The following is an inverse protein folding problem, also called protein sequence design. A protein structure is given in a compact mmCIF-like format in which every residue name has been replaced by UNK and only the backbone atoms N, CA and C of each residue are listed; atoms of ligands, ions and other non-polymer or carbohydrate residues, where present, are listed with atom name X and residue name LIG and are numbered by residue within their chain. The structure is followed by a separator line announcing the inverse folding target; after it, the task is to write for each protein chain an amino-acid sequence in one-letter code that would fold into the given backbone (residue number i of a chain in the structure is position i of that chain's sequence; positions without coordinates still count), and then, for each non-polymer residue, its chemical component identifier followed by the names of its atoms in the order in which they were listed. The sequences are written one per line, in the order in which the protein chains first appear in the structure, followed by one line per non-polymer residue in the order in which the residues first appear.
data_IF_639439083557
#
_entry.id   IF_639439083557
#
_cell.length_a   1.000
_cell.length_b   1.000
_cell.length_c   1.000
_cell.angle_alpha   90.00
_cell.angle_beta   90.00
_cell.angle_gamma   90.00
#
_symmetry.space_group_name_H-M   'P 1'
#
loop_
_entity.id
_entity.type
_entity.pdbx_description
1 polymer ?
#
# COMPACT_ATOMS: atom_id res chain seq x y z
N UNK A 1 -5.98 -18.01 -22.80
CA UNK A 1 -5.96 -18.43 -24.01
C UNK A 1 -6.19 -19.26 -24.82
N UNK A 2 -6.57 -18.81 -25.62
CA UNK A 2 -7.52 -19.95 -26.81
C UNK A 2 -7.15 -19.19 -28.24
N UNK A 3 -5.84 -20.31 -28.70
CA UNK A 3 -5.31 -19.88 -29.76
C UNK A 3 -4.67 -18.65 -30.01
N UNK A 4 -4.98 -18.02 -30.77
CA UNK A 4 -4.53 -16.68 -30.92
C UNK A 4 -5.18 -16.01 -30.12
N UNK A 5 -6.18 -16.11 -29.63
CA UNK A 5 -6.81 -14.83 -28.63
C UNK A 5 -6.45 -14.92 -26.81
N UNK A 6 -6.49 -13.95 -26.63
CA UNK A 6 -5.86 -13.73 -24.86
C UNK A 6 -6.91 -13.00 -24.08
N UNK A 7 -7.97 -13.84 -23.37
CA UNK A 7 -8.77 -12.77 -22.60
C UNK A 7 -7.72 -12.31 -21.13
N UNK A 8 -8.11 -11.19 -20.78
CA UNK A 8 -7.66 -10.74 -19.41
C UNK A 8 -8.30 -10.45 -18.47
N UNK A 9 -8.36 -11.29 -17.37
CA UNK A 9 -9.59 -10.88 -16.28
C UNK A 9 -9.42 -9.86 -15.62
N UNK A 10 -9.48 -8.21 -15.49
CA UNK A 10 -9.15 -7.28 -14.88
C UNK A 10 -9.38 -7.45 -13.11
N UNK A 11 -8.80 -7.75 -12.35
CA UNK A 11 -8.90 -7.45 -10.91
C UNK A 11 -9.79 -6.25 -10.20
N UNK A 12 -9.51 -5.50 -11.17
CA UNK A 12 -10.51 -3.94 -10.79
C UNK A 12 -11.89 -3.24 -11.85
N UNK A 13 -12.37 -4.58 -12.19
CA UNK A 13 -13.15 -4.48 -12.97
C UNK A 13 -14.25 -5.67 -13.37
N UNK A 14 -15.43 -5.29 -13.28
CA UNK A 14 -16.83 -6.30 -13.31
C UNK A 14 -16.53 -7.18 -15.32
N UNK A 15 -15.88 -6.45 -15.89
CA UNK A 15 -15.35 -6.93 -17.98
C UNK A 15 -13.97 -7.42 -17.82
N UNK A 16 -13.54 -8.14 -19.10
CA UNK A 16 -12.48 -8.70 -19.44
C UNK A 16 -11.90 -7.88 -20.84
N UNK A 17 -10.86 -7.84 -20.52
CA UNK A 17 -10.00 -7.62 -22.10
C UNK A 17 -10.27 -9.14 -22.64
N UNK A 18 -9.71 -8.54 -24.51
CA UNK A 18 -10.01 -9.76 -25.24
C UNK A 18 -8.73 -9.06 -26.10
N UNK A 19 -7.71 -9.94 -26.39
CA UNK A 19 -6.99 -9.28 -27.25
C UNK A 19 -6.85 -10.69 -28.29
N UNK A 20 -6.82 -10.24 -29.46
CA UNK A 20 -6.74 -10.92 -30.99
C UNK A 20 -5.47 -10.46 -31.35
N UNK A 21 -4.64 -11.28 -31.44
CA UNK A 21 -3.56 -11.87 -32.65
C UNK A 21 -3.74 -12.24 -33.41
N UNK A 22 -2.96 -11.59 -34.58
CA UNK A 22 -2.52 -12.27 -35.76
C UNK A 22 -0.97 -12.27 -36.11
N UNK A 23 -0.53 -13.95 -35.48
CA UNK A 23 1.00 -13.68 -35.17
C UNK A 23 1.60 -13.19 -34.60
N UNK A 24 2.33 -12.29 -34.69
CA UNK A 24 2.92 -11.40 -33.44
C UNK A 24 2.69 -9.75 -33.37
N UNK A 25 1.19 -9.75 -34.18
CA UNK A 25 1.04 -8.61 -33.95
C UNK A 25 -0.49 -8.62 -33.42
N UNK A 26 -0.88 -7.58 -32.75
CA UNK A 26 -2.30 -6.97 -32.29
C UNK A 26 -3.26 -6.84 -33.33
N UNK A 27 -4.24 -8.11 -33.79
CA UNK A 27 -5.10 -6.95 -34.24
C UNK A 27 -6.30 -6.32 -34.06
N UNK A 28 -6.70 -6.77 -32.52
CA UNK A 28 -7.69 -6.49 -32.29
C UNK A 28 -7.45 -6.31 -30.86
N UNK A 29 -8.35 -5.01 -29.92
CA UNK A 29 -8.35 -4.98 -28.77
C UNK A 29 -10.06 -4.71 -28.34
N UNK A 30 -10.87 -5.88 -27.34
CA UNK A 30 -12.28 -5.52 -26.99
C UNK A 30 -12.19 -5.92 -26.01
N UNK A 31 -13.09 -5.03 -25.06
CA UNK A 31 -14.19 -5.39 -23.74
C UNK A 31 -15.15 -5.99 -24.04
N UNK A 32 -15.22 -7.37 -23.03
CA UNK A 32 -16.57 -7.95 -23.04
C UNK A 32 -17.12 -8.71 -21.56
N UNK A 33 -18.31 -8.79 -21.56
CA UNK A 33 -18.87 -9.18 -20.03
C UNK A 33 -18.53 -10.20 -19.78
N UNK A 34 -17.94 -10.50 -18.58
CA UNK A 34 -16.84 -11.85 -18.21
C UNK A 34 -18.47 -12.92 -18.32
N UNK A 35 -19.76 -12.93 -17.53
CA UNK A 35 -20.28 -13.73 -17.31
C UNK A 35 -21.01 -13.93 -18.65
N UNK A 36 -21.63 -13.44 -19.75
CA UNK A 36 -22.34 -13.18 -21.16
C UNK A 36 -21.64 -14.01 -22.09
N UNK A 37 -19.89 -13.10 -22.20
CA UNK A 37 -18.98 -12.62 -22.88
C UNK A 37 -19.71 -11.91 -24.53
N UNK A 38 -20.61 -10.94 -24.00
CA UNK A 38 -21.25 -9.96 -24.77
C UNK A 38 -20.19 -8.99 -24.99
N UNK A 39 -19.85 -8.68 -26.30
CA UNK A 39 -18.77 -7.52 -26.44
C UNK A 39 -19.44 -5.76 -25.60
N UNK A 40 -18.42 -5.41 -25.07
CA UNK A 40 -18.97 -3.75 -24.56
C UNK A 40 -18.33 -2.93 -25.65
N UNK A 41 -16.97 -2.67 -25.92
CA UNK A 41 -16.19 -1.72 -26.62
C UNK A 41 -14.79 -2.29 -27.60
N UNK A 42 -14.30 -1.49 -28.29
CA UNK A 42 -13.41 -2.05 -29.26
C UNK A 42 -12.15 -0.64 -29.14
N UNK A 43 -11.01 -1.16 -28.70
CA UNK A 43 -10.08 0.13 -28.81
C UNK A 43 -8.91 -0.16 -29.19
N UNK A 44 -8.25 0.78 -30.02
CA UNK A 44 -7.08 1.17 -30.57
C UNK A 44 -5.68 1.10 -29.13
N UNK A 45 -5.56 0.95 -28.46
CA UNK A 45 -4.86 0.59 -27.25
C UNK A 45 -5.30 0.56 -25.60
N UNK A 46 -4.79 -0.43 -24.75
CA UNK A 46 -5.83 -0.54 -24.05
C UNK A 46 -5.00 -0.59 -22.50
N UNK A 47 -4.81 -0.39 -21.25
CA UNK A 47 -4.02 -0.43 -20.24
C UNK A 47 -4.68 -1.29 -19.47
N UNK A 48 -3.77 -2.06 -19.38
CA UNK A 48 -4.19 -3.13 -18.32
C UNK A 48 -2.62 -2.90 -17.06
N UNK A 49 -3.83 -2.95 -15.60
CA UNK A 49 -2.89 -2.48 -14.86
C UNK A 49 -3.13 -3.78 -14.00
N UNK A 50 -1.58 -3.86 -13.38
CA UNK A 50 -1.29 -4.81 -12.32
C UNK A 50 -2.26 -5.56 -11.62
N UNK A 51 -2.72 -6.33 -11.27
CA UNK A 51 -3.50 -6.93 -9.75
C UNK A 51 -2.84 -6.54 -8.22
N UNK A 52 -1.35 -6.54 -8.47
CA UNK A 52 -0.71 -6.35 -6.95
C UNK A 52 0.15 -5.22 -7.05
N UNK A 53 0.01 -4.22 -6.28
CA UNK A 53 1.53 -3.00 -6.49
C UNK A 53 3.11 -3.47 -6.49
N UNK A 54 3.11 -4.49 -6.19
CA UNK A 54 4.54 -5.41 -6.26
C UNK A 54 5.04 -6.00 -7.33
N UNK A 55 4.07 -5.67 -8.42
CA UNK A 55 4.97 -6.24 -9.94
C UNK A 55 5.64 -5.79 -10.13
N UNK A 56 7.15 -5.88 -10.49
CA UNK A 56 8.15 -5.11 -11.01
C UNK A 56 9.08 -5.96 -12.05
N UNK A 57 9.63 -4.98 -12.68
CA UNK A 57 10.51 -5.85 -13.83
C UNK A 57 11.28 -6.97 -13.34
N UNK A 58 11.51 -7.92 -14.64
CA UNK A 58 12.06 -8.94 -13.75
C UNK A 58 13.84 -8.71 -13.13
N UNK A 59 14.68 -7.68 -13.64
CA UNK A 59 15.67 -7.26 -13.75
C UNK A 59 15.99 -6.51 -11.55
N UNK A 60 14.27 -5.87 -11.90
CA UNK A 60 14.57 -5.03 -10.48
C UNK A 60 14.31 -5.98 -9.33
N UNK A 61 13.52 -7.13 -9.21
CA UNK A 61 13.34 -8.34 -9.14
C UNK A 61 14.60 -9.27 -8.47
N UNK A 62 15.67 -9.00 -9.27
CA UNK A 62 16.69 -10.14 -9.19
C UNK A 62 17.69 -9.32 -8.44
N UNK A 63 17.59 -7.92 -8.67
CA UNK A 63 18.11 -7.13 -7.57
C UNK A 63 17.43 -7.29 -6.10
N UNK A 64 16.29 -6.80 -6.05
CA UNK A 64 15.49 -7.02 -4.87
C UNK A 64 15.97 -8.64 -4.07
N UNK A 65 15.56 -10.21 -4.56
CA UNK A 65 16.18 -11.11 -4.07
C UNK A 65 17.60 -10.95 -3.50
N UNK A 66 18.64 -10.16 -4.59
CA UNK A 66 20.44 -10.17 -4.09
C UNK A 66 20.17 -9.72 -2.86
N UNK A 67 19.59 -8.24 -2.40
CA UNK A 67 19.89 -7.36 -1.36
C UNK A 67 19.37 -8.11 -0.72
N UNK A 68 17.94 -8.86 -0.28
CA UNK A 68 17.12 -9.38 0.66
C UNK A 68 18.57 -10.50 1.52
N UNK A 69 19.07 -11.35 0.49
CA UNK A 69 19.89 -12.12 0.90
C UNK A 69 21.08 -11.59 1.36
N UNK A 70 21.55 -10.81 1.34
CA UNK A 70 22.72 -10.30 2.17
C UNK A 70 21.94 -9.24 3.15
N UNK A 71 21.13 -9.08 3.10
CA UNK A 71 20.66 -8.45 4.40
C UNK A 71 19.84 -9.45 5.46
N UNK A 72 19.67 -10.95 4.79
CA UNK A 72 19.57 -11.84 5.66
C UNK A 72 20.52 -12.20 6.48
N UNK A 73 21.85 -12.57 5.62
CA UNK A 73 23.43 -13.08 6.01
C UNK A 73 23.23 -12.41 7.29
N UNK A 74 23.70 -10.95 7.36
CA UNK A 74 23.94 -9.85 8.51
C UNK A 74 22.75 -10.44 9.50
N UNK A 75 21.75 -10.45 9.25
CA UNK A 75 20.94 -10.51 9.99
C UNK A 75 21.13 -11.81 11.04
N UNK A 76 21.25 -13.15 10.35
CA UNK A 76 20.86 -14.63 10.97
C UNK A 76 22.54 -14.13 11.82
N UNK A 77 23.48 -13.47 11.08
CA UNK A 77 24.70 -13.28 12.08
C UNK A 77 24.81 -13.12 13.46
N UNK A 78 24.03 -11.89 13.01
CA UNK A 78 23.94 -10.95 14.15
C UNK A 78 23.10 -11.22 15.45
N UNK A 79 21.63 -11.75 15.36
CA UNK A 79 21.08 -13.07 15.65
C UNK A 79 21.71 -14.14 16.61
N UNK A 80 22.97 -14.39 15.45
CA UNK A 80 23.35 -15.64 16.27
C UNK A 80 24.69 -15.18 17.31
N UNK A 81 25.02 -13.98 16.76
CA UNK A 81 26.09 -13.19 17.72
C UNK A 81 25.55 -13.01 18.87
N UNK A 82 23.96 -12.86 19.33
CA UNK A 82 23.47 -12.36 20.41
C UNK A 82 22.83 -13.93 21.27
N UNK A 83 23.40 -14.77 20.53
CA UNK A 83 22.84 -15.61 21.60
C UNK A 83 21.30 -16.33 20.59
N UNK A 84 20.41 -15.46 19.82
CA UNK A 84 19.06 -15.68 19.47
C UNK A 84 18.97 -16.79 18.16
N UNK A 85 19.37 -18.04 18.89
CA UNK A 85 19.67 -19.24 17.39
C UNK A 85 18.68 -19.46 17.11
N UNK A 86 17.76 -19.40 17.57
CA UNK A 86 16.02 -20.28 17.43
C UNK A 86 15.41 -19.02 16.91
N UNK A 87 16.35 -17.63 16.92
CA UNK A 87 15.24 -16.54 16.13
C UNK A 87 16.24 -16.71 14.15
N UNK A 88 17.31 -16.86 14.82
CA UNK A 88 17.90 -16.84 13.64
C UNK A 88 17.46 -18.34 12.38
N UNK A 89 17.25 -19.18 13.08
CA UNK A 89 16.73 -20.10 12.05
C UNK A 89 15.50 -20.17 11.42
N UNK A 90 14.41 -19.19 12.55
CA UNK A 90 13.15 -18.86 12.22
C UNK A 90 13.09 -17.72 11.09
N UNK A 91 14.13 -16.73 11.35
CA UNK A 91 14.48 -16.18 9.76
C UNK A 91 14.46 -16.60 8.54
N UNK A 92 16.09 -17.29 8.97
CA UNK A 92 16.38 -18.16 7.86
C UNK A 92 15.57 -18.84 6.84
N UNK A 93 14.72 -19.51 7.83
CA UNK A 93 13.37 -20.28 6.91
C UNK A 93 12.64 -20.18 6.69
N UNK A 94 12.28 -18.66 6.52
CA UNK A 94 11.01 -17.82 6.27
C UNK A 94 11.34 -17.17 5.28
N UNK A 95 12.56 -16.65 5.34
CA UNK A 95 12.93 -15.73 4.05
C UNK A 95 13.21 -16.52 3.02
N UNK A 96 14.09 -17.77 3.34
CA UNK A 96 14.06 -18.35 2.02
C UNK A 96 13.12 -18.98 1.40
N UNK A 97 11.85 -19.48 2.06
CA UNK A 97 10.93 -19.65 1.81
C UNK A 97 10.44 -18.11 1.01
N UNK A 98 10.12 -17.55 1.26
CA UNK A 98 9.54 -15.83 0.79
C UNK A 98 10.49 -16.05 -0.44
N UNK A 99 11.46 -16.28 -0.70
CA UNK A 99 12.57 -15.94 -1.90
C UNK A 99 12.38 -16.95 -2.95
N UNK A 100 12.03 -18.43 -2.82
CA UNK A 100 11.51 -19.30 -3.51
C UNK A 100 10.21 -18.81 -4.05
N UNK A 101 9.15 -18.76 -3.35
CA UNK A 101 7.68 -17.72 -3.89
C UNK A 101 8.12 -16.63 -4.92
N UNK A 102 9.14 -15.75 -4.67
CA UNK A 102 9.48 -14.36 -5.46
C UNK A 102 9.95 -15.27 -6.85
N UNK A 103 11.21 -16.09 -6.49
CA UNK A 103 11.82 -16.86 -7.99
C UNK A 103 10.47 -17.44 -8.57
N UNK A 104 9.68 -18.16 -8.61
CA UNK A 104 9.17 -19.13 -9.26
C UNK A 104 7.47 -18.31 -9.75
N UNK A 105 6.94 -17.31 -8.31
CA UNK A 105 6.00 -16.91 -8.55
C UNK A 105 6.08 -15.48 -9.22
N UNK A 106 7.28 -14.99 -9.19
CA UNK A 106 7.51 -13.23 -8.95
C UNK A 106 6.52 -12.67 -7.82
N UNK A 107 5.74 -13.40 -6.73
CA UNK A 107 5.43 -12.80 -5.61
C UNK A 107 5.59 -13.96 -4.23
N UNK A 108 5.85 -13.15 -2.91
CA UNK A 108 5.45 -13.78 -1.79
C UNK A 108 4.29 -13.41 -1.06
N UNK A 109 3.46 -13.98 0.23
CA UNK A 109 2.97 -13.71 0.99
C UNK A 109 3.49 -12.65 2.15
N UNK A 110 3.18 -11.34 2.40
CA UNK A 110 3.72 -10.31 2.79
C UNK A 110 5.11 -9.50 2.22
N UNK A 111 4.83 -9.48 0.87
CA UNK A 111 5.57 -9.09 0.13
C UNK A 111 5.93 -7.74 0.45
N UNK A 112 4.98 -6.45 0.93
CA UNK A 112 5.38 -4.95 1.55
C UNK A 112 6.33 -5.26 2.78
N UNK A 113 6.97 -6.22 3.42
CA UNK A 113 7.92 -6.44 3.70
C UNK A 113 8.87 -6.11 3.71
N UNK A 114 9.04 -6.04 2.53
CA UNK A 114 10.16 -6.36 1.35
C UNK A 114 10.06 -5.05 0.78
N UNK A 115 9.34 -3.82 0.77
CA UNK A 115 9.01 -3.12 -0.34
C UNK A 115 10.12 -2.18 -0.45
N UNK A 116 10.91 -1.71 0.40
CA UNK A 116 12.21 -1.23 0.28
C UNK A 116 13.07 -1.45 -0.57
N UNK A 117 13.20 -2.72 -1.14
CA UNK A 117 14.30 -3.61 -1.77
C UNK A 117 13.27 -3.49 -3.13
N UNK A 118 12.35 -2.92 -3.66
CA UNK A 118 11.39 -3.14 -4.63
C UNK A 118 11.33 -1.58 -4.93
N UNK A 119 11.81 -0.20 -4.20
CA UNK A 119 11.08 0.59 -4.44
C UNK A 119 12.67 1.67 -4.61
N UNK A 120 13.63 1.27 -4.31
CA UNK A 120 14.83 1.61 -3.84
C UNK A 120 15.47 2.51 -2.97
N UNK A 121 14.27 2.38 -1.91
CA UNK A 121 14.56 3.70 -1.10
C UNK A 121 15.68 3.43 0.18
N UNK A 122 16.62 4.22 0.73
CA UNK A 122 17.32 3.70 1.75
C UNK A 122 16.87 3.45 3.11
N UNK A 123 17.60 2.71 3.89
CA UNK A 123 16.83 2.42 5.40
C UNK A 123 16.23 3.51 5.94
N UNK A 124 15.21 3.40 6.41
CA UNK A 124 14.40 4.92 7.26
C UNK A 124 13.72 5.61 6.81
N UNK A 125 13.96 5.70 5.40
CA UNK A 125 12.95 6.64 4.51
C UNK A 125 11.54 6.06 4.82
N UNK A 126 10.10 6.93 4.61
CA UNK A 126 9.31 6.84 4.75
C UNK A 126 8.98 6.08 3.20
N UNK A 127 7.75 5.26 3.37
CA UNK A 127 7.38 4.86 2.35
C UNK A 127 6.34 5.54 1.70
N UNK A 128 6.58 5.83 0.22
CA UNK A 128 5.00 6.20 -0.76
C UNK A 128 3.94 6.11 -0.27
N UNK A 129 2.88 7.16 -0.67
CA UNK A 129 1.82 6.60 0.24
C UNK A 129 0.80 7.22 -0.80
N UNK A 130 -0.79 7.16 -0.82
CA UNK A 130 -1.46 8.12 -1.87
C UNK A 130 -1.67 9.32 -1.82
N UNK A 131 -0.68 10.20 -0.83
CA UNK A 131 -0.58 11.30 -1.06
C UNK A 131 0.51 11.85 -1.75
N UNK A 132 1.58 11.08 -2.34
CA UNK A 132 2.48 11.29 -3.03
C UNK A 132 2.45 11.32 -4.63
N UNK A 133 0.90 10.81 -4.82
CA UNK A 133 0.25 10.92 -5.97
C UNK A 133 -0.88 12.29 -6.27
N UNK A 134 -1.11 12.84 -5.28
CA UNK A 134 -1.70 14.08 -5.84
C UNK A 134 -1.07 14.78 -6.44
N UNK A 135 -1.30 16.03 -7.25
CA UNK A 135 -0.92 17.58 -7.68
C UNK A 135 -0.74 18.14 -6.53
N UNK A 136 0.54 19.29 -6.37
CA UNK A 136 1.17 19.84 -5.33
C UNK A 136 -0.06 20.71 -4.61
N UNK A 137 -1.27 21.18 -5.02
CA UNK A 137 -2.31 21.98 -4.87
C UNK A 137 -3.50 21.43 -4.93
N UNK A 138 -3.43 19.94 -4.36
CA UNK A 138 -4.57 19.37 -3.65
C UNK A 138 -5.47 19.88 -2.52
N UNK A 139 -6.71 20.22 -2.34
CA UNK A 139 -7.34 20.15 -0.75
C UNK A 139 -7.67 18.84 -0.14
N UNK A 140 -6.97 18.68 1.23
CA UNK A 140 -7.02 17.96 1.71
C UNK A 140 -8.49 18.27 2.70
N UNK A 141 -9.73 17.47 2.74
CA UNK A 141 -11.16 17.96 3.37
C UNK A 141 -10.85 16.14 4.15
N UNK A 142 -11.01 16.29 5.98
CA UNK A 142 -10.60 15.65 6.94
C UNK A 142 -11.67 15.61 7.87
N UNK A 143 -12.45 14.70 7.41
CA UNK A 143 -13.90 14.05 8.27
C UNK A 143 -13.87 13.93 9.58
N UNK A 144 -14.58 14.07 10.45
CA UNK A 144 -14.22 13.56 11.86
C UNK A 144 -13.30 13.99 12.51
N UNK A 145 -12.51 15.35 11.93
CA UNK A 145 -10.93 15.65 12.29
C UNK A 145 -10.90 14.95 13.61
N UNK A 146 -11.39 15.15 14.96
CA UNK A 146 -11.50 15.35 15.89
C UNK A 146 -10.79 13.65 16.00
N UNK A 147 -11.49 12.71 15.85
CA UNK A 147 -11.07 11.38 15.90
C UNK A 147 -9.88 11.51 14.96
N UNK A 148 -9.86 11.17 13.65
CA UNK A 148 -8.93 11.27 12.90
C UNK A 148 -7.86 11.33 13.15
N UNK A 149 -7.60 12.53 13.16
CA UNK A 149 -6.13 13.43 13.78
C UNK A 149 -5.21 12.79 14.59
N UNK A 150 -5.93 12.17 16.16
CA UNK A 150 -5.49 11.47 16.74
C UNK A 150 -5.19 9.95 16.63
N UNK A 151 -5.96 9.23 15.61
CA UNK A 151 -5.52 7.88 15.02
C UNK A 151 -4.79 8.05 14.19
N UNK A 152 -3.89 9.49 13.24
CA UNK A 152 -2.89 9.18 12.34
C UNK A 152 -2.14 9.45 13.19
N UNK A 153 -1.86 10.17 14.16
CA UNK A 153 -0.74 10.41 15.42
C UNK A 153 -0.04 8.91 15.91
N UNK A 154 -1.45 8.11 16.36
CA UNK A 154 -1.04 7.13 17.14
C UNK A 154 -0.37 5.62 15.87
N UNK A 155 -0.84 5.72 14.62
CA UNK A 155 -0.62 4.80 13.99
C UNK A 155 0.71 4.40 13.87
N UNK A 156 1.59 5.28 13.36
CA UNK A 156 3.37 4.89 13.80
C UNK A 156 3.69 4.48 14.62
N UNK A 157 3.31 4.86 16.15
CA UNK A 157 3.75 4.55 17.33
C UNK A 157 3.50 2.59 17.55
N UNK A 158 1.94 2.16 17.40
CA UNK A 158 1.73 1.12 17.54
C UNK A 158 2.02 0.01 15.81
N UNK A 159 2.46 0.22 15.17
CA UNK A 159 2.98 -0.71 13.79
C UNK A 159 4.07 -0.64 14.54
N UNK A 160 5.01 0.52 14.84
CA UNK A 160 6.97 0.33 15.23
C UNK A 160 6.90 -1.05 16.66
N UNK A 161 6.61 -0.86 16.90
CA UNK A 161 6.36 -2.01 18.87
C UNK A 161 5.94 -2.69 18.07
N UNK A 162 4.64 -3.53 17.08
CA UNK A 162 4.32 -4.31 17.18
C UNK A 162 5.83 -5.21 15.79
N UNK A 163 6.18 -3.90 15.17
CA UNK A 163 7.08 -4.75 14.20
C UNK A 163 8.65 -5.09 14.83
N UNK A 164 9.16 -4.23 15.65
CA UNK A 164 10.03 -4.18 16.76
C UNK A 164 10.14 -5.86 16.98
N UNK A 165 9.14 -6.06 17.07
CA UNK A 165 8.93 -7.35 18.63
C UNK A 165 8.81 -8.55 16.99
N UNK A 166 8.46 -8.25 15.74
CA UNK A 166 8.78 -9.29 14.79
C UNK A 166 9.88 -9.47 14.45
N UNK A 167 10.70 -8.47 14.55
CA UNK A 167 12.21 -8.56 13.71
C UNK A 167 13.29 -9.11 15.33
N UNK A 168 12.91 -8.75 16.51
CA UNK A 168 13.45 -9.05 17.44
C UNK A 168 13.52 -11.03 17.40
N UNK A 169 12.02 -10.88 17.85
CA UNK A 169 11.70 -12.69 17.57
C UNK A 169 12.05 -13.48 16.62
N UNK A 170 12.70 -13.07 15.47
CA UNK A 170 13.15 -13.40 14.01
C UNK A 170 12.23 -13.95 13.36
N UNK A 171 10.73 -13.34 13.15
CA UNK A 171 9.79 -13.22 12.10
C UNK A 171 9.92 -12.51 11.05
N UNK A 172 11.12 -10.98 10.84
CA UNK A 172 10.79 -10.26 9.85
C UNK A 172 12.41 -10.22 9.59
N UNK A 173 12.86 -10.01 8.38
CA UNK A 173 14.08 -9.00 8.63
C UNK A 173 13.83 -7.55 8.98
N UNK A 174 14.76 -6.83 9.11
CA UNK A 174 14.67 -4.87 9.55
C UNK A 174 14.20 -4.44 8.30
N UNK A 175 14.51 -4.60 7.03
CA UNK A 175 13.52 -4.10 5.96
C UNK A 175 12.15 -3.87 6.57
N UNK A 176 11.28 -4.65 7.37
CA UNK A 176 10.14 -4.52 7.54
C UNK A 176 9.25 -3.35 7.92
N UNK A 177 10.42 -2.93 8.71
CA UNK A 177 10.24 -1.25 9.46
C UNK A 177 10.27 -0.22 8.73
N UNK A 178 10.71 -0.30 7.49
CA UNK A 178 10.30 0.69 6.74
C UNK A 178 8.55 0.50 5.99
N UNK A 179 8.50 -0.34 5.98
CA UNK A 179 6.77 -0.35 5.28
C UNK A 179 5.64 0.17 6.85
N UNK A 180 5.90 1.30 6.99
CA UNK A 180 5.09 1.86 8.20
C UNK A 180 4.20 3.22 7.47
N UNK A 181 3.67 3.12 8.26
CA UNK A 181 2.48 4.50 8.35
C UNK A 181 3.47 5.67 7.84
N UNK A 182 2.95 6.48 7.75
CA UNK A 182 3.79 8.09 8.03
C UNK A 182 3.76 8.41 9.83
N UNK A 183 4.66 9.23 9.95
CA UNK A 183 4.78 9.67 11.12
C UNK A 183 3.86 10.95 11.13
N UNK A 184 3.64 11.91 12.19
CA UNK A 184 2.73 12.79 11.56
C UNK A 184 2.85 14.22 11.40
N UNK A 185 3.94 14.41 11.70
CA UNK A 185 4.80 15.39 10.99
C UNK A 185 5.26 15.20 9.42
N UNK A 186 5.37 13.81 9.01
CA UNK A 186 5.34 13.76 7.52
C UNK A 186 4.16 14.06 6.77
N UNK A 187 3.63 13.07 7.42
CA UNK A 187 1.67 13.57 6.91
C UNK A 187 1.50 15.03 6.86
N UNK A 188 1.59 15.93 8.05
CA UNK A 188 1.62 17.37 7.90
C UNK A 188 2.33 18.09 7.04
N UNK A 189 3.39 17.69 6.73
CA UNK A 189 4.32 18.13 5.27
C UNK A 189 3.84 17.74 3.94
N UNK A 190 2.85 16.90 4.02
CA UNK A 190 2.27 16.40 2.74
C UNK A 190 0.99 17.54 2.52
N UNK A 191 0.46 18.02 3.00
CA UNK A 191 -0.68 18.33 3.45
C UNK A 191 -0.34 20.27 2.79
N UNK A 192 -1.01 20.69 1.90
CA UNK A 192 -0.95 22.27 1.90
C UNK A 192 -1.53 22.58 2.57
N UNK A 193 -3.12 22.61 1.57
CA UNK A 193 -4.48 22.90 2.07
C UNK A 193 -5.47 21.88 3.12
N UNK A 194 -6.09 22.06 4.10
CA UNK A 194 -6.74 21.25 4.99
C UNK A 194 -8.07 21.88 4.99
N UNK A 195 -9.26 21.23 4.97
CA UNK A 195 -10.41 21.66 5.83
C UNK A 195 -11.07 20.41 6.56
N UNK A 196 -10.89 20.40 8.21
CA UNK A 196 -11.49 19.98 9.10
C UNK A 196 -12.94 19.97 9.55
N UNK A 197 -13.57 18.93 9.32
CA UNK A 197 -15.22 18.72 9.31
C UNK A 197 -15.36 17.77 10.84
N UNK A 198 -15.94 18.46 11.89
CA UNK A 198 -16.07 17.71 13.04
C UNK A 198 -17.79 19.00 13.48
N UNK A 199 -18.05 17.95 14.12
CA UNK A 199 -19.09 18.37 15.46
C UNK A 199 -18.66 18.73 16.49
N UNK A 200 -17.75 18.72 17.16
CA UNK A 200 -16.67 18.89 18.53
C UNK A 200 -15.44 18.87 17.78
N UNK A 201 -14.85 20.09 17.11
CA UNK A 201 -13.12 20.28 17.07
C UNK A 201 -12.85 20.38 18.31
N UNK A 202 -11.48 19.60 18.55
CA UNK A 202 -10.33 19.86 19.22
C UNK A 202 -9.58 21.20 19.21
N UNK A 203 -8.83 21.40 20.34
CA UNK A 203 -7.66 22.12 20.49
C UNK A 203 -7.09 22.62 19.42
N UNK A 204 -6.57 21.45 18.77
CA UNK A 204 -5.68 21.16 17.47
C UNK A 204 -6.27 22.05 16.04
N UNK A 205 -7.30 21.66 15.53
CA UNK A 205 -8.01 22.34 14.84
C UNK A 205 -8.63 23.11 14.71
N UNK A 206 -8.95 24.07 15.87
CA UNK A 206 -9.03 25.72 16.11
C UNK A 206 -8.08 26.53 16.23
N UNK A 207 -6.69 25.72 16.66
CA UNK A 207 -5.15 26.34 16.59
C UNK A 207 -4.84 26.74 14.96
N UNK A 208 -5.22 25.39 14.11
CA UNK A 208 -4.15 25.16 13.08
C UNK A 208 -5.25 26.21 11.89
N UNK A 209 -6.74 26.35 12.43
CA UNK A 209 -7.46 26.82 11.66
C UNK A 209 -7.24 28.77 12.31
N UNK A 210 -6.49 29.11 13.20
CA UNK A 210 -6.43 30.37 13.35
C UNK A 210 -7.37 31.33 13.58
N UNK A 211 -8.37 30.68 14.32
CA UNK A 211 -10.02 30.92 14.63
C UNK A 211 -10.90 30.90 13.56
N UNK A 212 -10.78 30.52 12.58
CA UNK A 212 -11.34 30.44 11.37
C UNK A 212 -12.44 29.54 11.27
N UNK A 213 -13.73 29.87 11.86
CA UNK A 213 -14.53 29.02 11.75
C UNK A 213 -15.61 28.97 11.35
N UNK A 214 -16.47 28.06 10.55
CA UNK A 214 -17.76 28.09 9.92
C UNK A 214 -18.88 27.08 10.35
N UNK A 215 -19.39 27.89 11.12
CA UNK A 215 -20.96 26.95 11.62
C UNK A 215 -21.83 26.61 10.95
N UNK A 216 -22.03 25.09 10.67
CA UNK A 216 -23.48 25.06 9.75
C UNK A 216 -24.58 24.34 10.69
N UNK A 217 -25.62 25.16 11.36
CA UNK A 217 -26.19 24.69 12.06
C UNK A 217 -27.68 24.29 11.68
N UNK A 218 -27.89 24.36 10.68
CA UNK A 218 -28.85 23.84 9.78
C UNK A 218 -28.98 22.24 9.51
N UNK A 219 -30.16 21.55 9.90
CA UNK A 219 -30.37 20.29 10.20
C UNK A 219 -31.69 20.25 9.21
N UNK A 220 -31.25 19.73 7.69
CA UNK A 220 -32.73 19.66 6.77
C UNK A 220 -33.68 18.94 6.94
N UNK A 221 -32.85 17.71 7.44
CA UNK A 221 -33.56 16.90 7.53
C UNK A 221 -34.75 16.14 8.64
N UNK A 222 -34.75 16.83 9.09
CA UNK A 222 -36.08 17.15 10.82
C UNK A 222 -35.97 15.83 11.29
N UNK A 223 -35.01 15.09 11.10
CA UNK A 223 -34.79 13.99 12.26
C UNK A 223 -34.71 14.34 13.66
N UNK A 224 -35.69 14.65 14.49
CA UNK A 224 -35.62 14.66 15.88
C UNK A 224 -33.90 13.92 16.59
N UNK A 225 -32.93 14.64 17.60
CA UNK A 225 -32.14 13.48 18.26
C UNK A 225 -32.82 12.79 18.81
N UNK A 226 -31.76 11.07 19.26
CA UNK A 226 -32.82 10.02 20.13
C UNK A 226 -32.88 10.25 21.65
N UNK A 227 -33.95 9.85 21.90
CA UNK A 227 -34.66 10.06 23.15
C UNK A 227 -33.18 9.39 24.33
N UNK A 228 -32.50 9.99 25.16
CA UNK A 228 -31.81 9.37 26.12
C UNK A 228 -32.27 9.03 27.04
N UNK A 229 -32.52 7.66 27.40
CA UNK A 229 -33.27 7.32 28.58
C UNK A 229 -32.06 7.01 29.87
#
# INVERSE_FOLDING_TARGET
VKGDTVDVFLAYADYAARICFFGDEIESIETFESSTGRLIEKFDSFNIYPANIFVTAPETLKDAIWQIQQDLVLQVDFLKSTNKTEEAKRLEDRVNYDLEMMRELGYCSGIENYSRYFDGRLPGTRPFCLLDYFPNDFLTIIDESHVTLPQIRGMFGGDFARKTNLVEYGFRLPAAMDNRPLKYDEFESLIHQAVFISATPADYELQKAEGVVVEQLIRPTGVPDPIIE
#
